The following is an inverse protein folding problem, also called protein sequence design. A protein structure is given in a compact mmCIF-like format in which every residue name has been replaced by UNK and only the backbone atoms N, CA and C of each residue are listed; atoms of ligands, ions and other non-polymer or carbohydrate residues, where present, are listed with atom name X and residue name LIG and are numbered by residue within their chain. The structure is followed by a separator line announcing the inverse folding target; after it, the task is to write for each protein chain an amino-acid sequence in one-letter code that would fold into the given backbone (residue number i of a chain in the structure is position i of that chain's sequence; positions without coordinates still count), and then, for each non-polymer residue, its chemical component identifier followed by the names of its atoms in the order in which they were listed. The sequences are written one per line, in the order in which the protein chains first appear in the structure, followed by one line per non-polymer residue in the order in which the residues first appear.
data_IF_696372418477
#
_entry.id   IF_696372418477
#
_cell.length_a   1.000
_cell.length_b   1.000
_cell.length_c   1.000
_cell.angle_alpha   90.00
_cell.angle_beta   90.00
_cell.angle_gamma   90.00
#
_symmetry.space_group_name_H-M   'P 1'
#
loop_
_entity.id
_entity.type
_entity.pdbx_description
1 polymer ?
#
# COMPACT_ATOMS: atom_id res chain seq x y z
N UNK A 1 15.98 110.58 53.19
CA UNK A 1 16.06 111.40 52.18
C UNK A 1 14.61 111.75 52.05
N UNK A 2 14.10 112.76 52.31
CA UNK A 2 12.69 113.86 52.83
C UNK A 2 11.33 112.43 53.73
N UNK A 3 11.35 113.39 54.91
CA UNK A 3 10.64 114.46 55.16
C UNK A 3 9.38 114.79 54.46
N UNK A 4 8.63 115.15 54.85
CA UNK A 4 7.67 115.34 56.37
C UNK A 4 6.51 115.08 56.73
N UNK A 5 5.90 115.18 57.80
CA UNK A 5 4.53 115.22 58.08
C UNK A 5 4.47 116.91 58.72
N UNK A 6 4.14 117.86 58.84
CA UNK A 6 3.93 118.82 59.00
C UNK A 6 2.16 119.50 58.96
N UNK A 7 1.50 119.22 59.93
CA UNK A 7 0.88 120.49 60.88
C UNK A 7 -0.47 121.13 59.95
N UNK A 8 -1.36 120.86 59.78
CA UNK A 8 -2.53 122.51 60.44
C UNK A 8 -3.48 122.17 61.25
N UNK A 9 -3.45 122.44 62.47
CA UNK A 9 -4.47 122.49 63.64
C UNK A 9 -4.26 123.66 64.59
N UNK A 10 -5.37 124.49 64.25
CA UNK A 10 -5.87 125.56 65.49
C UNK A 10 -7.42 126.04 65.49
N UNK A 11 -7.53 127.12 66.11
CA UNK A 11 -6.53 128.07 66.55
C UNK A 11 -6.84 128.66 67.49
N UNK A 12 -6.35 129.14 68.72
CA UNK A 12 -6.64 129.93 70.34
C UNK A 12 -7.71 130.59 70.48
N UNK A 13 -7.88 130.14 72.05
CA UNK A 13 -8.48 131.37 72.78
C UNK A 13 -7.85 131.54 73.82
N UNK A 14 -7.14 132.60 74.49
CA UNK A 14 -6.80 133.10 75.85
C UNK A 14 -8.08 133.99 76.32
N UNK A 15 -8.09 133.47 78.15
CA UNK A 15 -8.25 134.78 78.69
C UNK A 15 -8.50 133.95 79.61
N UNK A 16 -8.10 135.06 80.29
CA UNK A 16 -8.35 135.32 82.55
C UNK A 16 -9.29 134.96 82.89
N UNK A 17 -9.35 134.10 84.23
CA UNK A 17 -8.22 134.99 85.37
C UNK A 17 -8.79 134.11 86.83
N UNK A 18 -8.00 134.35 87.26
CA UNK A 18 -8.03 134.06 88.90
C UNK A 18 -8.42 133.08 89.64
N UNK A 19 -8.31 131.78 90.18
CA UNK A 19 -7.62 131.53 91.69
C UNK A 19 -8.97 130.98 92.70
N UNK A 20 -8.76 130.31 93.32
CA UNK A 20 -7.85 128.81 93.91
C UNK A 20 -8.60 128.04 94.56
N UNK A 21 -8.32 126.83 95.66
CA UNK A 21 -7.28 126.47 96.19
C UNK A 21 -7.22 124.95 96.02
N UNK A 22 -5.94 124.85 97.03
CA UNK A 22 -6.16 123.62 98.62
C UNK A 22 -6.96 121.61 97.34
N UNK A 23 -5.22 120.68 97.77
CA UNK A 23 -5.33 119.37 98.32
C UNK A 23 -6.13 118.51 96.99
N UNK A 24 -5.74 117.12 97.10
CA UNK A 24 -5.00 116.40 98.05
C UNK A 24 -4.54 115.14 97.43
N UNK A 25 -3.81 114.05 97.42
CA UNK A 25 -2.92 112.82 96.95
C UNK A 25 -3.38 111.97 96.33
N UNK A 26 -4.93 111.69 96.07
CA UNK A 26 -5.49 110.54 96.15
C UNK A 26 -5.45 109.76 94.23
N UNK A 27 -5.11 110.91 93.53
CA UNK A 27 -5.35 110.11 92.15
C UNK A 27 -3.97 109.28 91.70
N UNK A 28 -2.69 109.20 92.91
CA UNK A 28 -1.71 108.21 92.28
C UNK A 28 -2.11 106.49 91.90
N UNK A 29 -2.90 106.56 92.80
CA UNK A 29 -3.17 105.00 92.90
C UNK A 29 -3.96 104.52 91.46
N UNK A 30 -5.18 104.82 91.47
CA UNK A 30 -5.90 104.89 90.01
C UNK A 30 -5.29 104.44 88.85
N UNK A 31 -4.46 105.98 88.58
CA UNK A 31 -3.46 105.24 87.54
C UNK A 31 -2.50 104.28 87.54
N UNK A 32 -2.43 103.48 88.69
CA UNK A 32 -1.13 102.37 88.66
C UNK A 32 -1.76 100.94 88.23
N UNK A 33 -3.67 101.07 88.84
CA UNK A 33 -4.22 99.66 88.72
C UNK A 33 -4.37 99.73 87.32
N UNK A 34 -4.90 100.82 86.99
CA UNK A 34 -5.34 100.82 85.03
C UNK A 34 -4.30 100.40 83.59
N UNK A 35 -3.25 100.85 84.93
CA UNK A 35 -1.85 100.60 83.74
C UNK A 35 -1.57 99.25 83.96
N UNK A 36 -2.03 98.46 85.02
CA UNK A 36 -1.72 97.35 85.38
C UNK A 36 -2.87 96.46 84.57
N UNK A 37 -3.87 96.46 84.95
CA UNK A 37 -5.14 95.92 83.52
C UNK A 37 -4.79 95.79 82.31
N UNK A 38 -3.85 97.34 81.65
CA UNK A 38 -3.82 97.16 80.19
C UNK A 38 -2.93 96.69 79.68
N UNK A 39 -2.15 96.13 80.76
CA UNK A 39 -0.76 95.15 80.09
C UNK A 39 -1.50 93.57 80.70
N UNK A 40 -2.23 93.37 81.76
CA UNK A 40 -2.66 92.06 81.39
C UNK A 40 -3.80 91.46 80.52
N UNK A 41 -4.26 92.81 80.08
CA UNK A 41 -5.33 92.40 79.10
C UNK A 41 -4.95 92.62 77.91
N UNK A 42 -3.47 93.16 77.21
CA UNK A 42 -2.09 92.69 76.27
C UNK A 42 -1.52 91.96 76.51
N UNK A 43 -1.24 91.27 77.61
CA UNK A 43 -1.01 89.94 77.31
C UNK A 43 -1.91 88.40 77.26
N UNK A 44 -3.10 88.96 78.00
CA UNK A 44 -4.14 88.07 77.45
C UNK A 44 -4.52 87.56 75.18
N UNK A 45 -4.83 88.93 74.95
CA UNK A 45 -4.40 89.50 73.64
C UNK A 45 -3.32 88.69 73.17
N UNK A 46 -2.33 88.77 73.35
CA UNK A 46 -0.76 88.25 73.17
C UNK A 46 -1.57 86.69 72.58
N UNK A 47 -1.79 85.99 73.94
CA UNK A 47 -2.15 84.24 74.68
C UNK A 47 -3.23 84.21 73.36
N UNK A 48 -3.85 84.72 72.86
CA UNK A 48 -5.61 83.96 71.90
C UNK A 48 -4.77 83.95 70.90
N UNK A 49 -3.98 84.98 70.40
CA UNK A 49 -3.28 85.47 69.14
C UNK A 49 -2.86 84.67 68.79
N UNK A 50 -1.34 83.67 69.91
CA UNK A 50 -1.18 82.31 69.54
C UNK A 50 -1.82 81.45 69.96
N UNK A 51 -2.55 80.90 70.69
CA UNK A 51 -3.54 80.26 70.72
C UNK A 51 -4.74 79.99 69.14
N UNK A 52 -4.87 81.06 68.33
CA UNK A 52 -5.35 81.34 67.24
C UNK A 52 -4.54 81.07 65.93
N UNK A 53 -3.23 81.49 65.88
CA UNK A 53 -2.34 80.68 64.95
C UNK A 53 -1.95 79.74 65.04
N UNK A 54 -1.94 78.86 66.84
CA UNK A 54 -1.33 77.51 66.76
C UNK A 54 -2.98 76.48 66.08
N UNK A 55 -3.95 76.55 66.45
CA UNK A 55 -5.18 76.52 66.05
C UNK A 55 -5.37 76.10 64.23
N UNK A 56 -4.91 77.96 64.09
CA UNK A 56 -4.98 77.63 62.20
C UNK A 56 -3.80 76.86 61.50
N UNK A 57 -3.27 76.61 62.42
CA UNK A 57 -1.71 75.51 61.56
C UNK A 57 -2.64 74.17 62.17
N UNK A 58 -3.46 73.47 63.23
CA UNK A 58 -3.57 72.31 63.46
C UNK A 58 -4.64 72.19 62.24
N UNK A 59 -5.70 73.04 62.36
CA UNK A 59 -6.74 72.94 60.66
C UNK A 59 -5.88 72.78 60.11
N UNK A 60 -4.86 73.53 59.67
CA UNK A 60 -4.26 73.53 58.18
C UNK A 60 -3.62 71.73 57.62
N UNK A 61 -3.13 71.54 59.03
CA UNK A 61 -2.21 70.31 59.36
C UNK A 61 -3.60 68.93 58.92
N UNK A 62 -4.96 68.76 59.70
CA UNK A 62 -6.09 68.19 59.62
C UNK A 62 -6.35 68.44 58.27
N UNK A 63 -6.59 69.50 57.81
CA UNK A 63 -6.82 69.38 56.11
C UNK A 63 -6.25 68.68 55.60
N UNK A 64 -4.82 69.02 55.43
CA UNK A 64 -3.81 68.35 54.07
C UNK A 64 -3.56 66.61 54.78
N UNK A 65 -3.63 66.33 55.89
CA UNK A 65 -4.00 64.87 56.29
C UNK A 65 -5.11 63.96 56.08
N UNK A 66 -6.24 64.59 55.77
CA UNK A 66 -7.56 64.53 55.12
C UNK A 66 -6.90 64.32 53.03
N UNK A 67 -7.05 65.63 52.74
CA UNK A 67 -6.29 65.29 51.62
C UNK A 67 -5.42 64.09 51.13
N UNK A 68 -4.47 64.25 51.46
CA UNK A 68 -3.36 62.96 51.34
C UNK A 68 -4.13 61.95 51.93
N UNK A 69 -5.03 61.63 52.43
CA UNK A 69 -5.68 60.32 52.53
C UNK A 69 -6.73 59.72 51.63
N UNK A 70 -7.06 61.35 50.78
CA UNK A 70 -8.31 60.86 50.02
C UNK A 70 -7.48 60.76 48.53
N UNK A 71 -6.37 61.72 48.67
CA UNK A 71 -5.91 61.29 47.39
C UNK A 71 -4.76 59.69 47.42
N UNK A 72 -4.05 58.98 48.45
CA UNK A 72 -3.78 57.35 48.63
C UNK A 72 -4.83 56.86 48.53
N UNK A 73 -6.41 57.11 48.95
CA UNK A 73 -7.10 56.08 48.69
C UNK A 73 -8.11 55.81 47.46
N UNK A 74 -7.78 57.32 46.83
CA UNK A 74 -8.18 57.45 45.29
C UNK A 74 -6.91 56.53 44.75
N UNK A 75 -6.01 57.03 44.44
CA UNK A 75 -5.10 56.24 43.91
C UNK A 75 -4.93 54.72 43.83
N UNK A 76 -5.28 53.88 45.27
CA UNK A 76 -5.07 52.75 45.58
C UNK A 76 -6.62 51.72 44.85
N UNK A 77 -7.66 52.71 44.83
CA UNK A 77 -8.87 52.05 43.88
C UNK A 77 -8.57 51.92 42.55
N UNK A 78 -8.25 52.95 42.09
CA UNK A 78 -7.47 53.32 40.48
C UNK A 78 -6.96 52.36 40.28
N UNK A 79 -5.51 51.60 40.91
CA UNK A 79 -4.56 50.47 40.97
C UNK A 79 -5.76 49.04 41.25
N UNK A 80 -6.60 49.16 42.02
CA UNK A 80 -7.64 47.76 42.24
C UNK A 80 -8.10 47.55 41.67
N UNK A 81 -8.89 48.89 40.99
CA UNK A 81 -9.99 48.65 39.78
C UNK A 81 -8.70 48.01 38.11
N UNK A 82 -7.78 48.47 37.85
CA UNK A 82 -6.83 48.20 36.96
C UNK A 82 -6.21 46.57 37.20
N UNK A 83 -5.91 46.32 38.55
CA UNK A 83 -5.43 44.87 38.48
C UNK A 83 -6.94 44.03 38.01
N UNK A 84 -8.05 44.22 38.74
CA UNK A 84 -8.96 43.67 38.35
C UNK A 84 -9.33 43.59 37.48
N UNK A 85 -9.56 44.39 36.53
CA UNK A 85 -10.03 44.65 35.31
C UNK A 85 -8.67 43.68 34.20
N UNK A 86 -7.31 43.63 34.34
CA UNK A 86 -6.70 43.03 34.04
C UNK A 86 -6.67 41.76 34.53
N UNK A 87 -7.63 41.04 35.56
CA UNK A 87 -7.24 39.88 36.01
C UNK A 87 -8.60 39.42 34.98
N UNK A 88 -10.09 39.88 35.07
CA UNK A 88 -11.13 39.71 34.48
C UNK A 88 -10.63 39.71 32.91
N UNK A 89 -9.84 40.20 32.20
CA UNK A 89 -9.27 40.25 30.78
C UNK A 89 -8.37 39.44 30.58
N UNK A 90 -7.53 38.74 31.61
CA UNK A 90 -7.06 37.89 31.69
C UNK A 90 -7.19 36.17 31.64
N UNK A 91 -8.52 36.27 32.63
CA UNK A 91 -9.42 35.25 32.72
C UNK A 91 -10.46 34.61 31.57
N UNK A 92 -10.41 35.86 30.85
CA UNK A 92 -11.39 35.69 29.46
C UNK A 92 -10.58 35.36 28.63
N UNK A 93 -9.16 35.71 28.23
CA UNK A 93 -8.44 35.40 27.38
C UNK A 93 -8.08 34.12 27.16
N UNK A 94 -7.61 33.78 29.33
CA UNK A 94 -7.86 32.23 29.60
C UNK A 94 -8.62 30.96 28.89
N UNK A 95 -9.84 31.64 29.32
CA UNK A 95 -10.92 30.42 29.12
C UNK A 95 -11.34 30.62 27.23
N UNK A 96 -11.05 31.51 26.57
CA UNK A 96 -11.16 31.67 25.09
C UNK A 96 -10.28 31.00 24.87
N UNK A 97 -8.80 30.84 24.70
CA UNK A 97 -7.64 30.34 23.77
C UNK A 97 -8.01 28.75 24.50
N UNK A 98 -8.52 28.30 26.16
CA UNK A 98 -8.28 26.99 26.60
C UNK A 98 -9.46 25.93 25.46
N UNK A 99 -10.83 26.94 25.35
CA UNK A 99 -11.81 26.57 24.25
C UNK A 99 -11.76 26.25 22.94
N UNK A 100 -10.82 27.35 22.73
CA UNK A 100 -10.24 27.47 20.63
C UNK A 100 -9.69 26.18 20.43
N UNK A 101 -8.48 25.88 22.02
CA UNK A 101 -7.48 24.38 21.60
C UNK A 101 -8.34 23.37 21.88
N UNK A 102 -9.21 22.97 22.49
CA UNK A 102 -9.90 22.12 22.58
C UNK A 102 -10.63 21.76 21.45
N UNK A 103 -11.18 23.00 21.01
CA UNK A 103 -12.02 22.87 19.39
C UNK A 103 -11.01 22.86 18.06
N UNK A 104 -10.54 22.87 18.32
CA UNK A 104 -9.16 23.01 17.14
C UNK A 104 -8.58 21.22 17.54
N UNK A 105 -8.54 21.02 18.22
CA UNK A 105 -7.93 19.26 18.51
C UNK A 105 -9.27 18.49 18.40
N UNK A 106 -10.38 18.72 18.80
CA UNK A 106 -11.67 17.79 18.57
C UNK A 106 -11.78 18.19 16.67
N UNK A 107 -11.85 18.87 16.27
CA UNK A 107 -11.57 18.88 14.82
C UNK A 107 -10.53 18.33 14.23
N UNK A 108 -9.40 18.39 14.27
CA UNK A 108 -8.05 17.99 13.73
C UNK A 108 -8.57 16.24 14.41
N UNK A 109 -9.07 15.69 15.57
CA UNK A 109 -9.32 14.06 15.45
C UNK A 109 -10.24 13.69 14.53
N UNK A 110 -11.57 14.91 14.27
CA UNK A 110 -12.59 14.55 13.33
C UNK A 110 -12.29 14.49 11.87
N UNK A 111 -11.54 15.42 11.90
CA UNK A 111 -10.78 15.40 10.18
C UNK A 111 -10.08 14.31 9.82
N UNK A 112 -9.41 14.01 10.85
CA UNK A 112 -8.44 12.73 10.79
C UNK A 112 -9.14 11.27 10.53
N UNK A 113 -10.63 11.19 11.41
CA UNK A 113 -11.58 9.70 11.58
C UNK A 113 -12.25 10.08 9.70
N UNK A 114 -12.66 11.45 9.89
CA UNK A 114 -12.92 11.70 8.03
C UNK A 114 -11.83 11.14 6.79
N UNK A 115 -10.57 11.40 7.15
CA UNK A 115 -9.78 10.88 6.14
C UNK A 115 -9.59 9.12 6.43
N UNK A 116 -9.32 8.65 7.32
CA UNK A 116 -8.92 7.32 7.76
C UNK A 116 -10.60 6.41 6.86
N UNK A 117 -11.56 7.03 7.58
CA UNK A 117 -12.89 5.97 6.97
C UNK A 117 -13.20 6.73 5.90
N UNK A 118 -12.45 7.59 4.84
CA UNK A 118 -12.77 7.64 3.32
C UNK A 118 -12.03 6.94 2.81
N UNK A 119 -10.69 6.74 3.55
CA UNK A 119 -9.60 6.00 2.77
C UNK A 119 -10.18 3.82 2.41
N UNK A 120 -10.62 4.34 3.87
CA UNK A 120 -11.10 2.90 4.44
C UNK A 120 -11.89 2.23 3.31
N UNK A 121 -13.29 3.23 2.95
CA UNK A 121 -14.28 3.23 2.30
C UNK A 121 -13.81 3.22 0.54
N UNK A 122 -12.90 3.88 0.33
CA UNK A 122 -12.18 3.94 -1.28
C UNK A 122 -11.70 2.86 -1.16
N UNK A 123 -10.61 2.10 0.18
CA UNK A 123 -10.40 0.93 -0.46
C UNK A 123 -10.85 -0.31 -0.53
N UNK A 124 -12.54 -0.29 0.35
CA UNK A 124 -13.33 -1.45 0.42
C UNK A 124 -14.43 -1.27 -1.06
N UNK A 125 -14.34 0.27 -1.67
CA UNK A 125 -14.94 0.40 -3.31
C UNK A 125 -13.77 -0.23 -4.13
N UNK A 126 -12.43 -0.22 -3.82
CA UNK A 126 -11.30 -0.81 -4.73
C UNK A 126 -11.58 -2.31 -4.46
N UNK A 127 -11.41 -2.74 -3.75
CA UNK A 127 -11.59 -4.47 -3.53
C UNK A 127 -12.89 -4.76 -3.89
N UNK A 128 -13.96 -4.17 -3.83
CA UNK A 128 -15.80 -5.02 -4.46
C UNK A 128 -15.43 -4.94 -5.96
N UNK A 129 -14.47 -3.49 -6.27
CA UNK A 129 -14.72 -3.06 -8.04
C UNK A 129 -13.86 -4.17 -8.58
N UNK A 130 -12.52 -4.92 -8.20
CA UNK A 130 -11.73 -5.60 -8.15
C UNK A 130 -12.57 -7.09 -8.19
N UNK A 131 -13.03 -7.24 -7.27
CA UNK A 131 -13.70 -8.64 -6.71
C UNK A 131 -15.15 -8.67 -8.13
N UNK A 132 -16.05 -7.78 -8.31
CA UNK A 132 -16.60 -7.64 -9.13
C UNK A 132 -16.11 -7.94 -10.90
N UNK A 133 -14.92 -7.72 -11.01
CA UNK A 133 -13.94 -7.72 -12.18
C UNK A 133 -13.68 -8.96 -12.86
N UNK A 134 -13.16 -9.83 -11.50
CA UNK A 134 -12.71 -11.53 -11.62
C UNK A 134 -14.31 -11.87 -11.71
N UNK A 135 -15.31 -12.04 -11.07
CA UNK A 135 -16.31 -12.20 -10.93
C UNK A 135 -17.03 -12.36 -12.46
N UNK A 136 -16.90 -11.47 -13.05
CA UNK A 136 -17.70 -10.98 -14.46
C UNK A 136 -16.80 -11.70 -15.85
N UNK A 137 -15.18 -11.73 -15.47
CA UNK A 137 -14.54 -12.65 -16.34
C UNK A 137 -14.92 -13.98 -16.51
N UNK A 138 -15.05 -14.28 -14.96
CA UNK A 138 -15.12 -15.54 -14.60
C UNK A 138 -16.63 -16.21 -15.16
N UNK A 139 -17.40 -15.52 -15.19
CA UNK A 139 -18.75 -15.66 -15.66
C UNK A 139 -19.07 -15.52 -17.60
N UNK A 140 -17.88 -15.09 -17.76
CA UNK A 140 -17.62 -14.53 -19.15
C UNK A 140 -16.72 -16.14 -19.84
N UNK A 141 -15.78 -16.70 -18.66
CA UNK A 141 -15.23 -18.02 -19.05
C UNK A 141 -16.16 -18.78 -18.55
N UNK A 142 -17.29 -19.19 -17.87
CA UNK A 142 -18.38 -20.31 -17.93
C UNK A 142 -19.27 -20.11 -18.89
N UNK A 143 -19.57 -18.40 -19.75
CA UNK A 143 -20.18 -18.57 -20.87
C UNK A 143 -19.65 -19.36 -22.20
N UNK A 144 -18.61 -19.12 -22.39
CA UNK A 144 -17.56 -19.71 -23.30
C UNK A 144 -17.38 -21.10 -23.38
N UNK A 145 -17.45 -21.72 -21.98
CA UNK A 145 -17.05 -23.48 -22.20
C UNK A 145 -19.00 -23.84 -21.85
N UNK A 146 -20.13 -22.90 -21.94
CA UNK A 146 -21.66 -23.37 -22.12
C UNK A 146 -22.33 -23.19 -23.29
N UNK A 147 -21.92 -21.77 -24.24
CA UNK A 147 -22.91 -21.40 -25.39
C UNK A 147 -21.70 -21.27 -26.85
N UNK A 148 -20.80 -21.99 -26.38
CA UNK A 148 -20.14 -22.07 -27.58
C UNK A 148 -20.19 -23.54 -28.42
N UNK A 149 -20.35 -23.70 -29.84
CA UNK A 149 -20.65 -24.91 -30.00
C UNK A 149 -19.55 -25.74 -30.17
N UNK A 150 -19.89 -27.31 -29.71
CA UNK A 150 -18.21 -28.10 -30.09
C UNK A 150 -17.46 -28.01 -29.25
N UNK A 151 -16.14 -28.06 -30.61
CA UNK A 151 -15.01 -27.45 -29.89
C UNK A 151 -15.00 -26.50 -29.74
N UNK A 152 -15.10 -25.05 -30.11
CA UNK A 152 -15.00 -23.63 -29.66
C UNK A 152 -15.50 -23.63 -28.27
N UNK A 153 -15.76 -24.46 -27.38
CA UNK A 153 -15.77 -24.27 -26.01
C UNK A 153 -14.42 -24.62 -25.27
N UNK A 154 -13.24 -25.16 -26.11
CA UNK A 154 -12.44 -25.02 -25.48
C UNK A 154 -11.70 -23.43 -25.00
N UNK A 155 -12.09 -22.68 -26.22
CA UNK A 155 -11.57 -21.27 -26.10
C UNK A 155 -11.64 -20.41 -24.59
N UNK A 156 -12.96 -21.53 -24.09
CA UNK A 156 -13.13 -20.79 -22.34
C UNK A 156 -12.36 -21.75 -21.35
N UNK A 157 -11.84 -22.67 -21.75
CA UNK A 157 -10.97 -23.50 -21.07
C UNK A 157 -9.43 -23.35 -20.94
N UNK A 158 -9.14 -22.25 -22.43
CA UNK A 158 -7.61 -21.89 -21.90
C UNK A 158 -7.61 -20.20 -21.25
N UNK A 159 -8.82 -19.64 -21.58
CA UNK A 159 -8.93 -18.18 -20.76
C UNK A 159 -9.17 -18.35 -19.25
N UNK A 160 -9.43 -19.64 -19.05
CA UNK A 160 -9.96 -20.27 -17.32
C UNK A 160 -8.17 -19.98 -16.79
N UNK A 161 -7.21 -20.55 -17.91
CA UNK A 161 -5.79 -20.62 -17.22
C UNK A 161 -4.91 -18.75 -17.48
N UNK A 162 -5.76 -18.15 -17.91
CA UNK A 162 -5.56 -16.83 -17.48
C UNK A 162 -5.89 -16.38 -16.47
N UNK A 163 -6.94 -16.74 -16.26
CA UNK A 163 -7.96 -16.15 -14.95
C UNK A 163 -7.26 -15.64 -13.63
N UNK A 164 -7.03 -14.89 -13.18
CA UNK A 164 -6.80 -14.63 -11.69
C UNK A 164 -7.68 -15.10 -10.81
N UNK A 165 -7.79 -16.03 -10.43
CA UNK A 165 -8.74 -17.29 -9.47
C UNK A 165 -8.49 -16.53 -8.45
N UNK A 166 -7.80 -15.68 -8.01
CA UNK A 166 -7.53 -15.29 -6.53
C UNK A 166 -8.50 -14.96 -5.66
N UNK A 167 -9.34 -13.88 -6.13
CA UNK A 167 -10.52 -13.34 -5.87
C UNK A 167 -11.74 -14.11 -6.07
N UNK A 168 -11.73 -15.02 -6.50
CA UNK A 168 -12.96 -16.15 -6.71
C UNK A 168 -13.46 -16.87 -5.43
N UNK A 169 -14.71 -17.35 -5.07
CA UNK A 169 -15.07 -17.91 -3.92
C UNK A 169 -14.65 -19.47 -4.29
N UNK A 170 -14.26 -19.96 -3.78
CA UNK A 170 -13.94 -21.53 -3.68
C UNK A 170 -15.29 -22.44 -4.72
N UNK A 171 -16.46 -21.98 -4.42
CA UNK A 171 -17.41 -22.82 -5.01
C UNK A 171 -16.89 -22.09 -7.37
N UNK A 172 -16.83 -20.83 -6.82
CA UNK A 172 -16.56 -20.59 -8.19
C UNK A 172 -15.86 -21.19 -9.10
N UNK A 173 -14.17 -21.10 -8.46
CA UNK A 173 -13.33 -22.03 -8.84
C UNK A 173 -13.49 -23.41 -8.59
N UNK A 174 -14.22 -24.14 -8.26
CA UNK A 174 -14.43 -25.65 -8.49
C UNK A 174 -15.33 -25.86 -9.63
N UNK A 175 -16.79 -24.96 -9.52
CA UNK A 175 -17.40 -25.05 -10.88
C UNK A 175 -16.63 -25.24 -12.13
N UNK A 176 -15.64 -23.56 -12.16
CA UNK A 176 -15.08 -23.45 -13.44
C UNK A 176 -14.00 -24.90 -13.91
N UNK A 177 -13.46 -25.25 -13.00
CA UNK A 177 -12.61 -26.40 -13.34
C UNK A 177 -13.28 -27.62 -13.08
N UNK A 178 -14.17 -27.80 -12.75
CA UNK A 178 -15.28 -29.17 -12.93
C UNK A 178 -15.73 -29.18 -14.37
N UNK A 179 -16.05 -28.22 -14.99
CA UNK A 179 -16.93 -27.53 -15.81
C UNK A 179 -15.54 -28.14 -17.06
N UNK A 180 -14.55 -27.62 -17.18
CA UNK A 180 -13.33 -27.92 -17.63
C UNK A 180 -12.61 -29.02 -17.80
N UNK A 181 -12.87 -29.69 -16.89
CA UNK A 181 -12.67 -31.27 -16.88
C UNK A 181 -13.42 -32.22 -17.26
N UNK A 182 -14.75 -31.88 -17.37
CA UNK A 182 -16.31 -31.81 -17.74
C UNK A 182 -15.96 -32.07 -19.99
N UNK A 183 -15.55 -31.07 -20.55
CA UNK A 183 -15.49 -30.30 -21.70
C UNK A 183 -13.96 -31.41 -22.67
N UNK A 184 -13.25 -31.40 -21.26
CA UNK A 184 -11.70 -32.00 -21.94
C UNK A 184 -12.17 -33.08 -21.91
N UNK A 185 -12.76 -33.88 -20.88
CA UNK A 185 -13.30 -35.60 -21.41
C UNK A 185 -14.13 -35.47 -22.49
N UNK A 186 -15.44 -34.64 -22.40
CA UNK A 186 -16.59 -35.16 -23.93
C UNK A 186 -15.66 -34.61 -24.83
N UNK A 187 -15.26 -33.44 -25.54
CA UNK A 187 -14.12 -33.30 -26.69
C UNK A 187 -12.76 -34.67 -26.85
N UNK A 188 -12.49 -35.03 -25.66
CA UNK A 188 -11.33 -36.12 -25.79
C UNK A 188 -12.43 -37.16 -25.98
N UNK A 189 -12.99 -37.68 -25.62
CA UNK A 189 -13.63 -39.37 -25.61
C UNK A 189 -14.25 -39.08 -26.97
N UNK A 190 -14.69 -38.01 -27.88
CA UNK A 190 -15.32 -37.96 -28.88
C UNK A 190 -14.12 -38.40 -30.18
N UNK A 191 -12.92 -37.13 -30.07
CA UNK A 191 -11.78 -37.30 -30.87
C UNK A 191 -11.34 -38.35 -30.47
N UNK A 192 -11.59 -39.37 -29.44
CA UNK A 192 -10.77 -40.81 -29.34
C UNK A 192 -11.66 -41.79 -30.43
N UNK A 193 -13.23 -41.67 -30.28
CA UNK A 193 -13.70 -42.65 -31.06
C UNK A 193 -13.75 -42.03 -32.51
N UNK A 194 -13.31 -40.72 -32.47
CA UNK A 194 -13.29 -40.56 -34.24
C UNK A 194 -11.95 -40.78 -35.01
N UNK A 195 -10.93 -40.99 -33.93
CA UNK A 195 -9.69 -41.44 -34.44
C UNK A 195 -9.74 -43.44 -34.98
N UNK A 196 -10.71 -43.84 -33.48
CA UNK A 196 -10.54 -44.84 -33.61
C UNK A 196 -11.46 -45.23 -34.89
N UNK A 197 -12.49 -44.81 -35.39
CA UNK A 197 -13.01 -44.69 -36.63
C UNK A 197 -11.91 -44.67 -37.73
N UNK A 198 -11.34 -43.85 -38.13
CA UNK A 198 -9.98 -43.29 -38.42
C UNK A 198 -9.53 -44.66 -39.03
N UNK A 199 -8.74 -45.26 -37.75
CA UNK A 199 -8.21 -45.83 -37.73
C UNK A 199 -8.70 -47.75 -38.67
N UNK A 200 -10.06 -47.18 -38.08
CA UNK A 200 -11.00 -48.66 -38.96
C UNK A 200 -10.74 -48.72 -40.41
N UNK A 201 -11.08 -47.52 -40.67
CA UNK A 201 -11.22 -46.82 -42.64
C UNK A 201 -9.39 -46.86 -43.38
N UNK A 202 -8.73 -47.43 -42.29
CA UNK A 202 -7.18 -47.11 -42.32
C UNK A 202 -6.93 -46.00 -43.15
N UNK A 203 -7.30 -44.74 -42.30
CA UNK A 203 -6.93 -43.29 -42.41
C UNK A 203 -5.78 -42.98 -41.68
N UNK A 204 -4.59 -43.32 -41.45
CA UNK A 204 -3.74 -42.91 -40.53
C UNK A 204 -3.45 -41.65 -39.98
N UNK A 205 -3.51 -40.86 -41.08
CA UNK A 205 -4.03 -38.85 -41.30
C UNK A 205 -4.60 -38.79 -40.28
N UNK A 206 -5.82 -38.84 -40.57
CA UNK A 206 -7.25 -38.49 -39.68
C UNK A 206 -6.51 -39.38 -38.11
N UNK A 207 -6.46 -40.48 -38.49
CA UNK A 207 -5.67 -41.00 -37.33
C UNK A 207 -4.81 -40.10 -35.95
N UNK A 208 -3.73 -40.01 -36.68
CA UNK A 208 -2.87 -39.06 -35.68
C UNK A 208 -3.36 -37.67 -35.54
N UNK A 209 -3.96 -36.80 -36.53
CA UNK A 209 -4.97 -35.78 -36.09
C UNK A 209 -6.02 -36.15 -34.59
N UNK A 210 -6.62 -36.67 -34.86
CA UNK A 210 -7.45 -36.68 -33.89
C UNK A 210 -6.90 -37.77 -32.62
N UNK A 211 -5.91 -38.55 -32.62
CA UNK A 211 -5.50 -38.92 -31.75
C UNK A 211 -4.44 -38.06 -30.81
N UNK A 212 -3.33 -36.91 -31.55
CA UNK A 212 -2.70 -35.66 -30.71
C UNK A 212 -3.74 -35.27 -30.75
N UNK A 213 -4.68 -34.96 -31.04
CA UNK A 213 -5.74 -33.83 -30.32
C UNK A 213 -6.23 -34.65 -28.98
N UNK A 214 -6.47 -35.69 -29.21
CA UNK A 214 -7.33 -36.56 -27.87
C UNK A 214 -6.25 -35.93 -26.47
N UNK A 215 -4.82 -36.71 -27.16
CA UNK A 215 -4.14 -36.88 -26.13
C UNK A 215 -3.51 -35.20 -25.62
N UNK A 216 -3.82 -34.19 -26.40
CA UNK A 216 -3.77 -32.34 -26.14
C UNK A 216 -4.92 -32.28 -24.52
N UNK A 217 -6.19 -33.09 -24.64
CA UNK A 217 -7.02 -33.11 -23.71
C UNK A 217 -6.65 -33.34 -21.70
N UNK A 218 -5.47 -33.76 -22.09
CA UNK A 218 -5.04 -34.05 -20.84
C UNK A 218 -6.00 -35.80 -20.46
N UNK A 219 -6.25 -36.64 -21.41
CA UNK A 219 -7.06 -37.81 -21.20
C UNK A 219 -6.17 -38.67 -19.74
N UNK A 220 -7.10 -39.44 -18.83
CA UNK A 220 -6.70 -40.54 -18.12
C UNK A 220 -5.44 -41.39 -18.71
N UNK A 221 -4.59 -41.94 -17.67
CA UNK A 221 -3.14 -42.69 -17.74
C UNK A 221 -3.94 -43.85 -18.99
N UNK A 222 -4.95 -44.80 -18.81
CA UNK A 222 -5.30 -45.96 -19.42
C UNK A 222 -5.85 -45.80 -20.85
N UNK A 223 -6.50 -44.80 -20.77
CA UNK A 223 -6.92 -44.20 -22.48
C UNK A 223 -6.02 -43.12 -23.13
N UNK A 224 -4.88 -42.91 -22.83
CA UNK A 224 -4.10 -42.43 -22.79
C UNK A 224 -2.29 -43.39 -23.20
N UNK A 225 -2.67 -44.59 -22.75
CA UNK A 225 -2.02 -45.66 -23.76
C UNK A 225 -2.67 -46.25 -24.13
N UNK A 226 -4.16 -46.79 -24.45
CA UNK A 226 -4.49 -46.87 -25.68
C UNK A 226 -4.17 -45.89 -26.93
N UNK A 227 -4.10 -44.53 -27.24
CA UNK A 227 -4.00 -43.49 -27.42
C UNK A 227 -2.65 -43.53 -28.33
N UNK A 228 -1.62 -43.71 -27.23
CA UNK A 228 -0.03 -43.93 -27.92
C UNK A 228 0.25 -45.80 -28.66
N UNK A 229 -0.53 -46.53 -28.39
CA UNK A 229 -0.82 -47.45 -29.48
C UNK A 229 -1.31 -47.19 -30.78
N UNK A 230 -2.57 -46.41 -31.02
CA UNK A 230 -2.85 -45.90 -31.72
C UNK A 230 -2.10 -44.88 -32.98
N UNK A 231 -1.48 -44.31 -31.98
CA UNK A 231 -0.84 -42.74 -33.08
C UNK A 231 0.66 -43.95 -33.35
N UNK A 232 1.42 -44.89 -32.65
CA UNK A 232 2.38 -45.39 -32.69
C UNK A 232 2.30 -46.19 -34.26
N UNK A 233 0.99 -46.69 -34.16
CA UNK A 233 0.78 -47.34 -35.55
C UNK A 233 0.83 -46.45 -36.83
N UNK A 234 -0.07 -45.52 -36.79
CA UNK A 234 -0.35 -44.69 -37.57
C UNK A 234 0.72 -43.94 -37.77
N UNK A 235 1.90 -43.49 -37.00
CA UNK A 235 3.14 -42.74 -37.52
C UNK A 235 4.23 -44.18 -38.14
N UNK A 236 3.79 -45.39 -38.04
CA UNK A 236 4.96 -46.60 -38.58
C UNK A 236 4.46 -46.56 -39.76
N UNK A 237 3.14 -46.36 -40.05
CA UNK A 237 2.76 -46.49 -41.56
C UNK A 237 2.66 -45.00 -42.42
N UNK A 238 2.96 -44.60 -41.93
CA UNK A 238 3.59 -42.73 -42.45
C UNK A 238 4.38 -42.54 -42.42
N UNK A 239 5.78 -43.50 -42.09
CA UNK A 239 6.74 -43.89 -42.00
C UNK A 239 7.72 -42.12 -40.90
N UNK A 240 7.33 -42.14 -40.33
CA UNK A 240 7.16 -41.43 -39.33
C UNK A 240 7.93 -41.76 -37.96
N UNK A 241 9.27 -42.81 -38.24
CA UNK A 241 9.36 -43.67 -37.31
C UNK A 241 10.09 -43.27 -36.29
N UNK A 242 10.51 -42.12 -36.08
CA UNK A 242 11.36 -41.39 -34.82
C UNK A 242 10.33 -40.88 -33.90
N UNK A 243 8.90 -40.78 -34.45
CA UNK A 243 7.72 -40.28 -33.70
C UNK A 243 6.94 -41.54 -33.37
N UNK A 244 7.40 -42.83 -34.07
CA UNK A 244 6.41 -43.91 -33.54
C UNK A 244 6.98 -44.49 -32.32
N UNK A 245 8.30 -44.63 -32.43
CA UNK A 245 9.48 -45.20 -30.94
C UNK A 245 8.86 -44.82 -29.99
N UNK A 246 8.78 -43.86 -29.59
CA UNK A 246 8.26 -43.14 -27.74
C UNK A 246 6.95 -44.04 -27.32
N UNK A 247 6.32 -43.83 -28.56
CA UNK A 247 4.99 -44.12 -28.39
C UNK A 247 5.03 -45.43 -28.47
N UNK A 248 5.00 -46.19 -28.96
CA UNK A 248 4.85 -47.62 -29.08
C UNK A 248 5.75 -48.24 -27.89
N UNK A 249 7.02 -47.84 -27.67
CA UNK A 249 7.54 -47.97 -26.77
C UNK A 249 6.98 -48.04 -24.95
N UNK A 250 5.95 -46.88 -25.50
CA UNK A 250 5.23 -46.51 -23.84
C UNK A 250 4.32 -47.31 -23.76
N UNK A 251 3.54 -47.69 -25.32
CA UNK A 251 2.56 -48.87 -24.63
C UNK A 251 3.19 -50.51 -24.23
N UNK A 252 4.23 -51.10 -25.21
CA UNK A 252 4.91 -52.01 -24.53
C UNK A 252 5.60 -52.28 -23.31
N UNK A 253 5.60 -50.87 -22.90
CA UNK A 253 5.92 -50.83 -21.40
C UNK A 253 4.52 -51.02 -20.42
N UNK A 254 4.16 -49.97 -20.90
CA UNK A 254 2.85 -50.16 -19.98
C UNK A 254 2.08 -51.29 -19.56
N UNK A 255 0.90 -51.74 -20.73
CA UNK A 255 0.32 -52.68 -21.09
C UNK A 255 0.58 -54.37 -21.01
N UNK A 256 1.59 -54.40 -20.35
CA UNK A 256 2.07 -56.20 -20.65
C UNK A 256 1.33 -57.02 -21.10
N UNK A 257 -0.48 -57.22 -20.86
CA UNK A 257 -1.32 -57.79 -20.98
C UNK A 257 -2.14 -58.04 -21.98
N UNK A 258 -1.48 -56.71 -22.63
CA UNK A 258 -2.24 -56.13 -24.11
C UNK A 258 -2.33 -57.86 -25.24
N UNK A 259 -3.78 -57.86 -26.05
CA UNK A 259 -3.89 -59.02 -26.94
C UNK A 259 -3.19 -58.22 -28.54
N UNK A 260 -2.78 -56.91 -28.33
CA UNK A 260 -2.08 -55.95 -29.42
C UNK A 260 -0.95 -55.78 -28.71
N UNK A 261 0.19 -56.22 -27.58
CA UNK A 261 1.38 -55.93 -27.80
C UNK A 261 2.61 -56.56 -27.92
N UNK A 262 2.12 -57.83 -29.33
CA UNK A 262 2.77 -58.66 -29.72
C UNK A 262 2.94 -58.13 -31.03
N UNK A 263 2.04 -56.94 -31.52
CA UNK A 263 2.12 -56.08 -32.72
C UNK A 263 2.52 -55.22 -32.07
N UNK A 264 2.42 -54.57 -31.73
CA UNK A 264 2.85 -53.42 -31.18
C UNK A 264 4.65 -53.43 -30.75
N UNK A 265 5.02 -54.85 -30.40
CA UNK A 265 6.30 -54.91 -30.75
C UNK A 265 7.47 -55.23 -31.99
N UNK A 266 6.48 -55.70 -32.76
CA UNK A 266 6.50 -55.82 -33.93
C UNK A 266 6.91 -54.84 -34.68
N UNK A 267 6.09 -53.75 -34.55
CA UNK A 267 6.07 -52.02 -34.98
C UNK A 267 6.72 -51.69 -34.66
N UNK A 268 7.44 -51.55 -33.16
CA UNK A 268 8.77 -51.18 -32.29
C UNK A 268 9.63 -51.24 -32.85
N UNK A 269 9.88 -52.85 -32.82
CA UNK A 269 11.25 -52.89 -33.86
C UNK A 269 11.32 -52.69 -34.99
N UNK A 270 10.14 -52.71 -36.32
CA UNK A 270 10.20 -51.87 -37.29
C UNK A 270 10.88 -50.38 -37.04
N UNK A 271 10.51 -49.59 -36.45
CA UNK A 271 10.70 -48.38 -36.06
C UNK A 271 12.19 -48.05 -35.75
N UNK A 272 12.38 -49.16 -34.80
CA UNK A 272 14.40 -49.58 -34.11
C UNK A 272 14.75 -49.34 -35.39
N UNK A 273 14.37 -50.55 -36.06
CA UNK A 273 15.67 -50.80 -37.68
C UNK A 273 15.61 -49.49 -38.63
N UNK A 274 14.36 -48.97 -38.73
CA UNK A 274 14.29 -48.11 -39.75
C UNK A 274 15.08 -46.23 -39.29
N UNK A 275 14.91 -46.32 -37.66
CA UNK A 275 16.16 -44.82 -37.27
C UNK A 275 16.72 -45.76 -36.58
N UNK A 276 17.98 -47.06 -37.12
CA UNK A 276 19.36 -47.37 -37.18
C UNK A 276 19.51 -47.85 -35.99
N UNK A 277 18.36 -47.79 -34.93
CA UNK A 277 18.48 -48.11 -33.74
C UNK A 277 18.42 -49.74 -33.39
N UNK A 278 19.69 -50.66 -34.07
CA UNK A 278 19.44 -52.09 -34.37
C UNK A 278 19.68 -52.95 -33.35
N UNK A 279 20.36 -52.52 -32.62
CA UNK A 279 20.69 -53.10 -30.70
C UNK A 279 19.00 -53.74 -30.53
N UNK A 280 18.11 -52.15 -30.18
CA UNK A 280 17.10 -52.45 -30.02
C UNK A 280 16.09 -53.16 -30.49
N UNK A 281 16.01 -52.84 -32.08
CA UNK A 281 15.27 -53.53 -32.85
C UNK A 281 15.29 -55.31 -33.01
N UNK A 282 16.67 -55.36 -32.36
CA UNK A 282 17.24 -56.77 -32.29
C UNK A 282 16.85 -57.50 -30.52
N UNK A 283 16.42 -56.51 -29.75
CA UNK A 283 16.32 -57.26 -28.48
C UNK A 283 14.97 -57.47 -28.18
N UNK A 284 13.99 -55.87 -28.75
CA UNK A 284 12.67 -56.01 -28.89
C UNK A 284 12.03 -56.91 -29.65
N UNK A 285 12.68 -57.58 -30.72
CA UNK A 285 12.41 -58.83 -31.35
C UNK A 285 12.53 -60.36 -30.15
N UNK A 286 13.10 -60.27 -29.84
CA UNK A 286 13.51 -61.67 -29.32
C UNK A 286 13.21 -61.74 -28.02
N UNK A 287 12.54 -60.50 -27.27
CA UNK A 287 11.63 -60.55 -26.13
C UNK A 287 10.19 -61.10 -26.96
N UNK A 288 10.08 -60.71 -27.98
CA UNK A 288 8.44 -60.49 -28.35
C UNK A 288 8.42 -62.09 -28.91
N UNK A 289 9.67 -62.46 -29.21
CA UNK A 289 9.48 -64.07 -30.18
C UNK A 289 8.84 -65.04 -28.55
N UNK A 290 10.05 -64.38 -27.55
CA UNK A 290 10.50 -65.48 -26.12
C UNK A 290 9.27 -65.36 -25.55
N UNK A 291 7.78 -64.02 -25.97
CA UNK A 291 7.05 -63.58 -24.71
C UNK A 291 5.75 -63.86 -25.43
N UNK A 292 5.77 -63.85 -27.11
CA UNK A 292 4.50 -64.38 -27.58
C UNK A 292 5.11 -65.66 -28.94
N UNK A 293 5.22 -66.60 -28.40
CA UNK A 293 5.89 -67.56 -29.91
C UNK A 293 4.81 -68.29 -30.67
N UNK A 294 3.64 -68.07 -30.27
CA UNK A 294 2.40 -68.55 -31.29
C UNK A 294 2.10 -67.28 -31.62
N UNK A 295 1.92 -66.36 -31.18
CA UNK A 295 1.53 -64.94 -32.05
C UNK A 295 1.24 -65.63 -33.79
N UNK A 296 0.43 -64.73 -34.61
CA UNK A 296 0.33 -64.86 -35.70
C UNK A 296 1.31 -63.96 -36.44
N UNK A 297 2.13 -62.89 -35.65
CA UNK A 297 3.06 -62.28 -36.35
C UNK A 297 4.45 -62.72 -35.88
N UNK A 298 4.62 -63.69 -35.40
CA UNK A 298 6.20 -64.87 -35.20
C UNK A 298 6.78 -64.99 -36.44
N UNK A 299 5.99 -65.39 -37.27
CA UNK A 299 7.01 -65.30 -38.78
C UNK A 299 7.31 -64.31 -39.01
N UNK A 300 6.37 -63.51 -39.03
CA UNK A 300 7.26 -61.71 -39.35
C UNK A 300 7.96 -61.02 -38.45
N UNK A 301 7.82 -61.43 -37.70
CA UNK A 301 8.97 -61.21 -36.31
C UNK A 301 10.60 -62.21 -36.71
N UNK A 302 10.59 -63.23 -37.06
CA UNK A 302 11.81 -63.90 -37.46
C UNK A 302 12.45 -63.48 -38.70
N UNK A 303 11.62 -62.94 -39.77
CA UNK A 303 11.77 -62.71 -40.80
C UNK A 303 12.38 -60.76 -40.27
N UNK A 304 12.23 -60.59 -39.72
CA UNK A 304 12.88 -59.09 -39.31
C UNK A 304 14.22 -58.91 -38.20
N UNK A 305 13.78 -60.11 -37.62
CA UNK A 305 15.03 -60.85 -36.69
C UNK A 305 16.16 -60.51 -37.78
N UNK A 306 15.63 -61.35 -39.07
CA UNK A 306 17.14 -62.17 -40.20
C UNK A 306 17.39 -60.65 -41.03
N UNK A 307 16.31 -59.74 -41.01
CA UNK A 307 17.21 -58.61 -41.79
C UNK A 307 17.76 -57.58 -40.91
N UNK A 308 17.40 -57.15 -39.71
CA UNK A 308 18.21 -56.66 -38.66
C UNK A 308 19.73 -57.08 -38.16
N UNK A 309 19.87 -58.34 -38.12
CA UNK A 309 21.10 -59.07 -38.55
C UNK A 309 21.76 -58.70 -39.84
N UNK A 310 21.38 -58.92 -40.54
CA UNK A 310 22.05 -58.53 -41.84
C UNK A 310 22.16 -57.27 -41.95
N UNK A 311 21.59 -56.29 -41.75
CA UNK A 311 21.68 -54.89 -41.61
C UNK A 311 23.07 -54.50 -40.86
N UNK A 312 23.09 -54.75 -39.60
CA UNK A 312 24.00 -55.00 -38.48
C UNK A 312 25.30 -55.91 -38.88
N UNK A 313 25.37 -56.86 -39.70
CA UNK A 313 26.70 -57.12 -39.89
C UNK A 313 27.01 -56.52 -41.42
N UNK A 314 26.49 -56.04 -42.03
CA UNK A 314 26.96 -55.05 -43.19
C UNK A 314 27.27 -53.62 -42.49
N UNK A 315 26.51 -53.34 -41.90
CA UNK A 315 26.97 -51.96 -41.11
C UNK A 315 28.55 -52.34 -40.49
N UNK A 316 29.15 -53.53 -39.87
CA UNK A 316 29.89 -53.68 -38.81
C UNK A 316 30.92 -54.46 -40.05
N UNK A 317 30.45 -54.79 -41.31
CA UNK A 317 31.96 -54.76 -42.21
C UNK A 317 31.46 -53.64 -43.20
N UNK A 318 31.06 -52.85 -43.21
CA UNK A 318 31.17 -51.20 -43.81
C UNK A 318 32.16 -50.63 -42.76
N UNK A 319 32.12 -51.07 -41.58
CA UNK A 319 32.90 -49.92 -40.45
C UNK A 319 34.13 -50.46 -40.54
N UNK A 320 34.02 -51.64 -40.65
CA UNK A 320 35.75 -52.78 -40.97
C UNK A 320 36.51 -52.32 -42.15
N UNK A 321 35.53 -52.00 -43.24
CA UNK A 321 36.40 -52.09 -44.51
C UNK A 321 37.32 -50.83 -44.27
N UNK A 322 39.23 -51.14 -44.59
CA UNK A 322 40.07 -50.44 -43.95
C UNK A 322 40.47 -48.98 -44.14
N UNK A 323 41.13 -48.28 -44.06
CA UNK A 323 41.07 -46.54 -44.19
C UNK A 323 42.63 -47.04 -45.72
N UNK A 324 42.17 -47.23 -46.44
CA UNK A 324 43.50 -47.30 -47.46
C UNK A 324 43.21 -46.24 -48.59
N UNK A 325 44.31 -45.46 -48.89
CA UNK A 325 45.41 -44.99 -48.48
C UNK A 325 46.31 -43.84 -48.46
N UNK A 326 46.87 -43.34 -48.09
CA UNK A 326 47.57 -41.56 -48.54
C UNK A 326 47.58 -41.50 -49.39
N UNK A 327 47.48 -40.10 -50.41
CA UNK A 327 47.35 -39.88 -51.69
C UNK A 327 49.49 -39.35 -52.08
N UNK A 328 49.30 -40.17 -53.06
CA UNK A 328 50.84 -39.83 -53.81
C UNK A 328 50.87 -38.47 -54.13
N UNK A 329 52.72 -38.47 -53.46
CA UNK A 329 53.33 -37.11 -53.01
C UNK A 329 52.67 -36.55 -54.79
N UNK A 330 52.87 -35.14 -55.01
CA UNK A 330 52.83 -34.47 -55.78
C UNK A 330 54.24 -34.19 -56.37
N UNK A 331 54.53 -34.66 -57.81
CA UNK A 331 55.35 -35.28 -58.78
C UNK A 331 56.21 -32.86 -58.87
N UNK A 332 57.31 -32.82 -58.52
CA UNK A 332 57.75 -31.84 -59.12
C UNK A 332 57.42 -31.14 -60.60
N UNK A 333 57.08 -29.97 -60.59
CA UNK A 333 56.68 -28.80 -62.11
C UNK A 333 58.29 -28.47 -62.08
N UNK A 334 58.70 -29.02 -63.50
CA UNK A 334 59.80 -28.70 -63.99
C UNK A 334 59.29 -26.91 -64.84
N UNK A 335 59.48 -25.73 -65.00
CA UNK A 335 59.32 -24.42 -65.33
C UNK A 335 59.74 -24.50 -66.93
N UNK A 336 58.65 -23.92 -67.54
CA UNK A 336 58.68 -24.12 -69.17
C UNK A 336 59.54 -22.52 -69.43
N UNK A 337 60.42 -22.21 -70.46
CA UNK A 337 60.83 -20.77 -71.09
C UNK A 337 59.77 -20.52 -71.82
N UNK A 338 59.95 -19.31 -71.64
CA UNK A 338 58.98 -18.17 -72.65
C UNK A 338 59.95 -17.44 -73.52
N UNK A 339 59.10 -16.98 -74.72
CA UNK A 339 57.99 -16.40 -74.81
C UNK A 339 57.60 -17.34 -76.35
#
# INVERSE_FOLDING_TARGET
MREEAEITAGPNRKMSMAAAEVKSEHDSKELSEIRKEVIEARNLVIKTDNLLKNLHAEVKAIGKRHEDLQKRQWISSGVAYVLFAALCIGGAVLVGSARGSSASAERERLEKTVAELSGQLDKQRADQTAIQTSQRSANEVYRLMTNLPGDERLKGVDELVKLDTSRLTQLERSALNDKAAQLRREIGDSAFERGKAAFRRNEMKSTIEEMTRFVAMNPPPEQLLDASFFLGVAYNNERKHDQAVPLLARFVEGDKKSKTRDYAMLLLAQSYQETNQLEKALSTVQEALGTYPNSEFAPLMRSRQSSVRRQKAGASEAAAAPAQAPAPAPAAATPAPAP
#
